data_IF_724029662275
#
_entry.id   IF_724029662275
#
_cell.length_a   1.000
_cell.length_b   1.000
_cell.length_c   1.000
_cell.angle_alpha   90.00
_cell.angle_beta   90.00
_cell.angle_gamma   90.00
#
_symmetry.space_group_name_H-M   'P 1'
#
loop_
_entity.id
_entity.type
_entity.pdbx_description
1 polymer ?
#
# COMPACT_ATOMS: atom_id res chain seq x y z
N UNK A 1 -16.39 -41.81 41.31
CA UNK A 1 -16.87 -41.16 40.43
C UNK A 1 -16.43 -41.97 39.38
N UNK A 2 -17.16 -42.15 38.23
CA UNK A 2 -16.56 -42.52 36.90
C UNK A 2 -16.28 -41.74 35.69
N UNK A 3 -15.26 -41.48 35.21
CA UNK A 3 -15.06 -41.54 33.60
C UNK A 3 -15.71 -41.00 33.02
N UNK A 4 -15.22 -39.80 32.19
CA UNK A 4 -15.85 -39.11 31.28
C UNK A 4 -14.85 -39.50 29.43
N UNK A 5 -15.95 -40.79 28.89
CA UNK A 5 -15.32 -41.46 27.40
C UNK A 5 -15.35 -40.28 26.42
N UNK A 6 -13.95 -40.17 25.70
CA UNK A 6 -14.01 -39.35 24.85
C UNK A 6 -14.46 -40.85 23.25
N UNK A 7 -15.61 -40.29 22.90
CA UNK A 7 -16.15 -40.56 21.21
C UNK A 7 -17.18 -39.90 20.97
N UNK A 8 -17.22 -39.39 19.36
CA UNK A 8 -18.64 -39.25 18.95
C UNK A 8 -19.05 -37.69 19.11
N UNK A 9 -18.99 -36.39 18.34
CA UNK A 9 -19.47 -36.18 17.31
C UNK A 9 -18.78 -35.82 15.91
N UNK A 10 -19.41 -36.79 15.63
CA UNK A 10 -19.13 -36.85 14.20
C UNK A 10 -20.68 -37.07 13.14
N UNK A 11 -20.92 -36.18 12.28
CA UNK A 11 -22.49 -35.94 11.67
C UNK A 11 -23.55 -35.56 12.07
N UNK A 12 -23.80 -34.24 11.67
CA UNK A 12 -24.93 -34.03 11.58
C UNK A 12 -25.24 -32.43 10.57
N UNK A 13 -25.10 -33.17 9.40
CA UNK A 13 -24.96 -31.99 7.86
C UNK A 13 -26.80 -33.00 7.82
N UNK A 14 -27.53 -31.71 7.58
CA UNK A 14 -28.78 -32.33 7.09
C UNK A 14 -30.01 -31.35 7.33
N UNK A 15 -30.84 -30.50 6.78
CA UNK A 15 -31.47 -30.51 5.18
C UNK A 15 -31.87 -29.46 5.40
N UNK A 16 -31.69 -28.58 4.51
CA UNK A 16 -32.67 -27.03 3.97
C UNK A 16 -32.54 -27.10 2.42
N UNK A 17 -33.59 -27.56 1.73
CA UNK A 17 -33.66 -27.09 0.17
C UNK A 17 -33.18 -28.71 -0.46
N UNK A 18 -34.91 -29.04 -0.49
CA UNK A 18 -35.02 -29.80 -1.71
C UNK A 18 -36.67 -29.37 -1.61
N UNK A 19 -36.77 -29.53 -3.28
CA UNK A 19 -38.42 -29.22 -4.02
C UNK A 19 -38.32 -28.25 -5.05
N UNK A 20 -37.72 -28.99 -6.00
CA UNK A 20 -37.92 -28.59 -7.36
C UNK A 20 -37.17 -29.66 -8.31
N UNK A 21 -37.80 -30.69 -8.78
CA UNK A 21 -37.74 -31.76 -9.57
C UNK A 21 -37.27 -31.20 -10.82
N UNK A 22 -37.30 -31.98 -11.65
CA UNK A 22 -36.67 -32.96 -12.14
C UNK A 22 -36.60 -32.86 -13.79
N UNK A 23 -35.49 -34.17 -14.30
CA UNK A 23 -35.57 -34.35 -15.70
C UNK A 23 -34.87 -33.75 -16.18
N UNK A 24 -33.40 -35.01 -16.80
CA UNK A 24 -32.05 -34.19 -17.71
C UNK A 24 -31.46 -35.54 -17.58
N UNK A 25 -31.00 -36.07 -17.48
CA UNK A 25 -29.84 -37.33 -17.95
C UNK A 25 -29.26 -37.56 -19.01
N UNK A 26 -28.81 -37.06 -19.48
CA UNK A 26 -27.87 -37.39 -21.01
C UNK A 26 -26.10 -37.53 -20.37
N UNK A 27 -25.90 -38.97 -20.24
CA UNK A 27 -24.80 -39.57 -20.41
C UNK A 27 -24.40 -39.43 -21.97
N UNK A 28 -23.01 -38.38 -21.74
CA UNK A 28 -22.68 -38.36 -23.54
C UNK A 28 -20.62 -38.78 -22.61
N UNK A 29 -20.34 -40.09 -22.91
CA UNK A 29 -19.29 -40.71 -22.76
C UNK A 29 -18.03 -39.67 -23.39
N UNK A 30 -16.85 -39.93 -22.83
CA UNK A 30 -15.59 -39.21 -23.36
C UNK A 30 -14.62 -39.76 -23.66
N UNK A 31 -15.08 -40.87 -24.87
CA UNK A 31 -14.01 -41.59 -25.62
C UNK A 31 -12.86 -40.96 -25.75
N UNK A 32 -11.70 -41.55 -25.36
CA UNK A 32 -10.58 -41.68 -25.94
C UNK A 32 -9.75 -42.59 -27.37
N UNK A 33 -9.41 -41.56 -28.54
CA UNK A 33 -8.20 -42.15 -29.50
C UNK A 33 -7.58 -41.10 -29.43
N UNK A 34 -5.94 -41.71 -29.96
CA UNK A 34 -5.35 -40.99 -30.50
C UNK A 34 -4.92 -41.43 -32.07
N UNK A 35 -5.15 -40.43 -32.99
CA UNK A 35 -4.51 -40.32 -33.83
C UNK A 35 -3.71 -38.87 -34.75
N UNK A 36 -2.18 -38.47 -34.07
CA UNK A 36 -1.35 -38.89 -35.53
C UNK A 36 -1.74 -38.46 -36.89
N UNK A 37 -1.04 -37.59 -37.98
CA UNK A 37 -1.74 -37.22 -39.08
C UNK A 37 -0.52 -35.79 -38.95
N UNK A 38 0.51 -35.75 -39.72
CA UNK A 38 1.21 -34.56 -40.21
C UNK A 38 0.29 -34.03 -41.55
N UNK A 39 -0.31 -32.98 -42.15
CA UNK A 39 0.36 -32.56 -43.58
C UNK A 39 0.59 -31.19 -42.98
N UNK A 40 1.67 -30.31 -43.90
CA UNK A 40 1.97 -28.77 -44.30
C UNK A 40 1.07 -28.10 -44.45
N UNK A 41 0.76 -26.99 -44.18
CA UNK A 41 0.74 -25.82 -45.11
C UNK A 41 0.82 -24.97 -44.99
N UNK A 42 2.03 -24.31 -45.93
CA UNK A 42 2.68 -23.13 -45.28
C UNK A 42 1.95 -21.91 -46.12
N UNK A 43 1.91 -20.75 -44.92
CA UNK A 43 1.49 -19.42 -44.99
C UNK A 43 2.73 -18.73 -44.76
N UNK A 44 2.64 -17.53 -45.65
CA UNK A 44 3.87 -17.09 -45.75
C UNK A 44 3.66 -15.52 -45.03
N UNK A 45 4.67 -15.37 -44.36
CA UNK A 45 4.91 -14.11 -43.84
C UNK A 45 4.72 -12.49 -44.65
N UNK A 46 3.66 -11.53 -43.86
CA UNK A 46 3.61 -10.47 -44.48
C UNK A 46 4.13 -9.86 -43.60
N UNK A 47 5.28 -9.48 -44.49
CA UNK A 47 6.06 -7.98 -44.28
C UNK A 47 5.24 -6.75 -44.45
N UNK A 48 5.47 -6.48 -43.55
CA UNK A 48 5.22 -4.66 -43.53
C UNK A 48 6.14 -3.95 -43.34
N UNK A 49 6.53 -3.07 -44.68
CA UNK A 49 7.65 -2.32 -45.44
C UNK A 49 6.56 -1.17 -44.96
N UNK A 50 7.56 -0.70 -43.48
CA UNK A 50 7.54 0.32 -43.44
C UNK A 50 8.38 1.40 -44.03
N UNK A 51 7.57 2.03 -44.83
CA UNK A 51 7.82 3.38 -45.49
C UNK A 51 8.48 4.49 -44.64
N UNK A 52 9.97 4.60 -44.79
CA UNK A 52 10.55 5.39 -44.44
C UNK A 52 10.52 6.56 -45.43
N UNK A 53 9.64 7.57 -45.21
CA UNK A 53 10.04 8.85 -46.47
C UNK A 53 11.31 9.70 -45.93
N UNK A 54 11.97 9.41 -46.66
CA UNK A 54 13.35 10.67 -46.60
C UNK A 54 12.81 11.97 -47.16
N UNK A 55 12.86 12.98 -46.15
CA UNK A 55 12.67 14.58 -47.14
C UNK A 55 13.45 15.56 -46.04
N UNK A 56 15.10 15.65 -46.37
CA UNK A 56 15.61 16.59 -47.34
C UNK A 56 15.69 17.66 -46.38
N UNK A 57 17.19 18.14 -46.32
CA UNK A 57 17.77 19.46 -45.58
C UNK A 57 17.32 20.84 -46.07
N UNK A 58 17.54 21.39 -45.25
CA UNK A 58 17.63 23.04 -45.45
C UNK A 58 18.27 23.70 -44.33
N UNK A 59 19.64 24.20 -44.00
CA UNK A 59 19.98 24.88 -43.16
C UNK A 59 19.92 26.29 -43.68
N UNK A 60 19.05 27.33 -42.00
CA UNK A 60 19.10 28.73 -42.60
C UNK A 60 19.91 29.05 -41.36
N UNK A 61 21.16 30.31 -41.62
CA UNK A 61 21.78 31.06 -40.72
C UNK A 61 20.79 32.71 -40.43
N UNK A 62 20.50 32.95 -39.61
CA UNK A 62 20.40 34.26 -38.99
C UNK A 62 20.30 35.67 -39.46
N UNK A 63 19.67 36.88 -39.21
CA UNK A 63 20.81 37.48 -38.66
C UNK A 63 20.01 38.30 -37.59
N UNK A 64 20.75 38.38 -36.44
CA UNK A 64 20.96 39.07 -35.35
C UNK A 64 20.96 40.75 -36.01
N UNK A 65 20.26 41.64 -35.61
CA UNK A 65 19.96 43.25 -35.29
C UNK A 65 18.48 43.76 -34.65
N UNK A 66 18.43 43.55 -33.81
CA UNK A 66 17.80 44.96 -32.87
C UNK A 66 18.38 45.19 -31.70
N UNK A 67 19.40 45.47 -31.56
CA UNK A 67 20.05 46.50 -30.48
C UNK A 67 19.02 47.79 -30.29
N UNK A 68 17.95 48.04 -29.44
CA UNK A 68 17.99 49.10 -28.67
C UNK A 68 18.10 49.54 -27.49
N UNK A 69 18.60 50.01 -26.78
CA UNK A 69 18.92 50.66 -25.43
C UNK A 69 17.98 51.44 -25.17
N UNK A 70 17.32 51.04 -24.29
CA UNK A 70 16.69 52.02 -23.20
C UNK A 70 16.66 52.03 -21.82
N UNK A 71 18.05 52.89 -21.52
CA UNK A 71 18.48 52.66 -20.33
C UNK A 71 17.65 54.15 -19.63
N UNK A 72 17.35 53.62 -18.14
CA UNK A 72 16.96 54.05 -16.50
C UNK A 72 16.18 55.22 -17.02
N UNK A 73 15.24 55.50 -15.82
CA UNK A 73 15.59 56.00 -14.55
C UNK A 73 14.94 55.14 -13.37
N UNK A 74 16.09 55.21 -12.22
CA UNK A 74 15.53 54.95 -11.00
C UNK A 74 14.92 55.85 -10.07
N UNK A 75 13.95 55.91 -9.38
CA UNK A 75 13.72 56.41 -7.73
C UNK A 75 12.55 55.71 -7.36
N UNK A 76 12.95 55.20 -5.72
CA UNK A 76 12.36 55.01 -5.07
C UNK A 76 12.06 53.89 -4.83
N UNK A 77 12.78 53.08 -3.84
CA UNK A 77 11.90 52.28 -2.87
C UNK A 77 11.32 52.71 -2.03
N UNK A 78 9.67 52.29 -1.61
CA UNK A 78 8.94 52.76 -0.84
C UNK A 78 8.35 51.43 -0.44
N UNK A 79 8.38 51.00 0.86
CA UNK A 79 8.16 49.36 1.80
C UNK A 79 6.68 50.17 1.85
N UNK A 80 5.80 49.10 1.19
CA UNK A 80 4.20 49.41 1.26
C UNK A 80 3.56 48.08 0.97
N UNK A 81 4.21 46.86 1.13
CA UNK A 81 3.38 45.54 1.63
C UNK A 81 2.99 45.72 2.83
N UNK A 82 1.51 46.63 2.95
CA UNK A 82 0.78 46.38 4.41
C UNK A 82 0.29 45.38 3.67
N UNK A 83 0.86 43.71 4.00
CA UNK A 83 -0.18 43.17 4.79
C UNK A 83 -1.29 43.76 5.54
N UNK A 84 -2.41 43.51 4.81
CA UNK A 84 -3.62 43.62 5.76
C UNK A 84 -4.10 41.99 6.01
N UNK A 85 -3.32 41.21 6.83
CA UNK A 85 -4.03 40.27 7.54
C UNK A 85 -4.92 40.71 8.58
N UNK A 86 -5.97 41.76 8.15
CA UNK A 86 -7.39 41.42 8.96
C UNK A 86 -7.23 40.12 9.61
N UNK A 87 -7.55 39.96 11.04
CA UNK A 87 -7.67 39.01 11.48
C UNK A 87 -9.77 38.80 11.46
N UNK A 88 -10.04 38.13 10.13
CA UNK A 88 -11.20 37.81 11.19
C UNK A 88 -10.96 37.06 12.31
N UNK A 89 -11.49 37.42 13.40
CA UNK A 89 -11.65 37.29 15.05
C UNK A 89 -12.78 35.95 14.44
N UNK A 90 -12.80 34.43 14.10
CA UNK A 90 -13.22 33.29 14.08
C UNK A 90 -14.63 33.49 15.63
N UNK A 91 -15.65 33.56 15.44
CA UNK A 91 -16.63 32.76 16.59
C UNK A 91 -15.69 31.41 17.14
N UNK A 92 -16.44 31.26 18.31
CA UNK A 92 -16.07 30.20 18.79
C UNK A 92 -17.75 29.43 18.62
N UNK A 93 -17.42 28.55 17.44
CA UNK A 93 -18.51 28.04 17.18
C UNK A 93 -18.23 26.76 16.22
N UNK A 94 -19.03 25.62 17.42
CA UNK A 94 -18.76 24.21 17.86
C UNK A 94 -18.41 23.73 15.70
N UNK A 95 -17.43 23.20 15.58
CA UNK A 95 -16.97 22.41 14.48
C UNK A 95 -17.98 21.62 13.98
N UNK A 96 -18.42 22.00 12.83
CA UNK A 96 -19.61 21.02 12.32
C UNK A 96 -19.54 20.93 10.98
N UNK A 97 -19.24 22.27 10.06
CA UNK A 97 -19.00 22.00 8.85
C UNK A 97 -18.06 22.10 8.11
N UNK A 98 -16.99 22.20 8.16
CA UNK A 98 -15.80 22.32 7.49
C UNK A 98 -15.04 21.32 7.58
N UNK A 99 -15.53 19.73 8.74
CA UNK A 99 -14.58 18.70 9.20
C UNK A 99 -15.67 18.21 8.17
N UNK A 100 -16.52 17.62 8.06
CA UNK A 100 -17.21 16.81 6.90
C UNK A 100 -16.50 17.36 4.83
N UNK A 101 -16.20 18.43 4.91
CA UNK A 101 -15.95 19.05 3.71
C UNK A 101 -14.67 18.31 3.27
N UNK A 102 -13.96 17.74 3.99
CA UNK A 102 -12.74 16.90 3.72
C UNK A 102 -12.44 15.32 4.19
N UNK A 103 -13.18 14.86 4.34
CA UNK A 103 -13.32 13.47 4.04
C UNK A 103 -12.44 12.97 2.95
N UNK A 104 -11.35 12.87 2.53
CA UNK A 104 -10.23 12.60 1.58
C UNK A 104 -8.81 12.48 2.01
N UNK A 105 -8.34 14.22 2.71
CA UNK A 105 -7.04 13.99 2.54
C UNK A 105 -6.66 14.50 3.93
N UNK A 106 -5.22 13.80 4.44
CA UNK A 106 -4.87 14.32 5.95
C UNK A 106 -4.66 16.14 5.67
N UNK A 107 -4.78 16.49 7.37
CA UNK A 107 -5.05 17.85 7.41
C UNK A 107 -3.24 18.23 7.54
N UNK A 108 -2.73 17.68 8.10
CA UNK A 108 -0.77 17.80 8.28
C UNK A 108 -0.06 17.73 7.66
N UNK A 109 0.69 18.34 7.25
CA UNK A 109 2.07 17.80 6.37
C UNK A 109 3.00 16.38 7.06
N UNK A 110 3.57 15.84 6.46
CA UNK A 110 4.08 14.39 7.02
C UNK A 110 5.58 15.02 7.71
N UNK A 111 5.94 14.06 8.58
CA UNK A 111 7.36 14.21 8.73
C UNK A 111 8.32 13.04 8.14
N UNK A 112 9.51 13.37 7.83
CA UNK A 112 10.30 12.11 6.97
C UNK A 112 10.29 10.98 7.58
N UNK A 113 10.15 10.54 8.67
CA UNK A 113 9.89 9.28 9.52
C UNK A 113 8.14 8.93 9.29
N UNK A 114 7.45 9.25 8.65
CA UNK A 114 5.59 9.08 8.25
C UNK A 114 6.03 8.78 6.49
N UNK A 115 6.93 9.71 5.76
CA UNK A 115 7.20 9.33 4.61
C UNK A 115 7.93 8.20 4.03
N UNK A 116 8.88 7.69 5.27
CA UNK A 116 9.77 6.64 5.02
C UNK A 116 8.98 5.37 5.44
N UNK A 117 8.05 5.59 6.41
CA UNK A 117 7.52 3.79 6.52
C UNK A 117 6.03 4.01 5.72
N UNK A 118 5.96 5.01 5.03
CA UNK A 118 4.71 4.55 3.85
C UNK A 118 5.66 4.23 2.96
N UNK A 119 6.72 4.81 2.42
CA UNK A 119 7.68 3.95 1.06
C UNK A 119 8.07 2.53 1.59
N UNK A 120 8.35 2.25 2.92
CA UNK A 120 8.81 0.67 3.25
C UNK A 120 7.28 -0.13 3.23
N UNK A 121 6.48 0.18 3.51
CA UNK A 121 5.39 -0.63 3.37
C UNK A 121 5.24 -0.95 1.77
N UNK A 122 4.87 0.14 0.99
CA UNK A 122 4.91 0.09 -0.03
C UNK A 122 6.01 -1.35 -1.06
N UNK A 123 6.93 -0.88 -0.72
CA UNK A 123 7.99 -1.47 -1.44
C UNK A 123 8.19 -2.94 -0.44
N UNK A 124 7.53 -3.31 0.64
CA UNK A 124 7.59 -4.28 0.67
C UNK A 124 5.84 -5.31 0.33
N UNK A 125 5.36 -4.66 -0.84
CA UNK A 125 4.18 -5.32 -1.27
C UNK A 125 3.04 -5.32 0.03
N UNK A 126 2.74 -3.72 0.63
CA UNK A 126 1.70 -4.24 1.79
C UNK A 126 0.68 -3.16 0.90
N UNK A 127 -0.50 -4.50 1.11
CA UNK A 127 -1.93 -3.47 1.00
C UNK A 127 -2.93 -3.02 1.73
N UNK A 128 -3.23 -1.10 1.69
CA UNK A 128 -4.05 -0.86 2.64
C UNK A 128 -5.33 -0.97 2.27
N UNK A 129 -6.37 -1.90 2.64
CA UNK A 129 -7.59 -1.64 1.89
C UNK A 129 -8.64 -0.47 2.82
N UNK A 130 -9.57 -0.29 1.78
CA UNK A 130 -10.28 0.63 2.50
C UNK A 130 -11.68 1.66 1.00
N UNK A 131 -12.14 2.73 2.04
CA UNK A 131 -13.27 2.93 1.01
C UNK A 131 -13.26 4.71 1.49
N UNK A 132 -13.52 5.21 -0.26
CA UNK A 132 -13.04 6.72 0.05
C UNK A 132 -13.84 7.87 0.80
N UNK A 133 -14.82 6.66 1.82
CA UNK A 133 -15.90 7.53 2.44
C UNK A 133 -15.68 7.47 3.88
N UNK A 134 -14.81 6.02 4.41
CA UNK A 134 -14.54 5.66 5.48
C UNK A 134 -13.98 6.47 6.12
N UNK A 135 -14.39 6.97 7.47
CA UNK A 135 -13.91 7.71 8.57
C UNK A 135 -12.67 7.01 9.35
N UNK A 136 -12.54 5.86 9.67
CA UNK A 136 -11.30 5.16 10.38
C UNK A 136 -10.02 5.41 9.05
N UNK A 137 -10.44 5.14 7.88
CA UNK A 137 -9.45 5.27 6.74
C UNK A 137 -9.23 6.79 6.55
N UNK A 138 -9.60 7.19 6.82
CA UNK A 138 -8.80 8.94 6.97
C UNK A 138 -8.19 9.25 8.14
N UNK A 139 -8.71 8.29 9.60
CA UNK A 139 -7.72 8.51 10.67
C UNK A 139 -6.73 8.02 10.67
N UNK A 140 -6.52 6.52 9.63
CA UNK A 140 -5.46 6.19 9.09
C UNK A 140 -4.56 7.00 8.33
N UNK A 141 -4.98 7.32 7.39
CA UNK A 141 -4.03 8.07 6.34
C UNK A 141 -3.54 9.84 7.10
N UNK A 142 -4.18 10.31 8.46
CA UNK A 142 -4.07 11.71 9.22
C UNK A 142 -3.00 10.84 10.09
N UNK A 143 -2.54 9.85 10.24
CA UNK A 143 -1.64 9.58 11.27
C UNK A 143 -0.43 9.39 10.15
N UNK A 144 0.00 9.78 8.67
CA UNK A 144 0.57 9.54 8.10
C UNK A 144 0.88 10.79 7.29
N UNK A 145 -0.06 11.85 7.49
CA UNK A 145 0.15 12.98 7.14
C UNK A 145 0.27 12.87 5.11
N UNK A 146 0.30 14.21 4.61
CA UNK A 146 -0.43 14.98 3.45
C UNK A 146 0.52 13.89 2.44
N UNK A 147 1.61 14.13 2.29
CA UNK A 147 2.75 13.22 1.35
C UNK A 147 2.74 11.70 1.95
N UNK A 148 3.05 11.22 3.25
CA UNK A 148 3.10 10.10 3.62
C UNK A 148 2.14 9.25 2.93
N UNK A 149 0.40 9.93 3.31
CA UNK A 149 -0.51 9.30 2.68
C UNK A 149 -0.77 8.73 1.42
N UNK A 150 -0.14 9.93 0.35
CA UNK A 150 0.07 9.43 -1.16
C UNK A 150 1.08 8.83 -1.29
N UNK A 151 2.06 7.98 -0.51
CA UNK A 151 2.90 7.03 -1.04
C UNK A 151 2.13 6.17 -0.17
N UNK A 152 1.48 5.67 0.10
CA UNK A 152 0.42 4.61 1.35
C UNK A 152 -0.19 3.40 -0.46
N UNK A 153 -0.04 2.56 0.23
CA UNK A 153 -0.39 0.96 -1.43
C UNK A 153 -1.88 1.01 -0.95
N UNK A 154 -2.46 1.93 -1.12
CA UNK A 154 -3.88 1.90 -0.82
C UNK A 154 -5.15 1.14 -2.09
N UNK A 155 -5.77 0.57 -1.72
CA UNK A 155 -6.52 -0.25 -2.33
C UNK A 155 -7.96 0.07 -2.07
N UNK A 156 -8.42 0.84 -2.55
CA UNK A 156 -10.30 1.23 -3.02
C UNK A 156 -11.09 0.54 -2.66
N UNK A 157 -12.16 0.03 -2.44
CA UNK A 157 -12.88 -0.73 -2.05
C UNK A 157 -14.49 -0.55 -2.88
N UNK A 158 -14.87 0.90 -3.00
CA UNK A 158 -16.35 0.91 -2.84
C UNK A 158 -16.68 2.03 -3.96
N UNK A 159 -15.57 2.61 -4.65
CA UNK A 159 -15.87 3.91 -6.22
C UNK A 159 -16.54 2.56 -6.92
N UNK A 160 -16.13 1.61 -7.60
CA UNK A 160 -16.92 1.04 -8.45
C UNK A 160 -17.27 -0.37 -8.40
N UNK A 161 -17.93 -1.05 -9.20
CA UNK A 161 -17.95 -2.53 -9.12
C UNK A 161 -16.79 -3.23 -8.98
N UNK A 162 -15.65 -3.41 -9.75
CA UNK A 162 -14.54 -3.77 -9.88
C UNK A 162 -14.26 -3.42 -8.41
N UNK A 163 -13.98 -2.60 -8.10
CA UNK A 163 -13.30 -2.37 -6.18
C UNK A 163 -13.71 -2.83 -5.29
N UNK A 164 -15.63 -3.23 -5.32
CA UNK A 164 -15.86 -4.37 -4.09
C UNK A 164 -15.62 -5.39 -5.05
N UNK A 165 -15.39 -6.20 -5.81
CA UNK A 165 -15.17 -7.26 -6.49
C UNK A 165 -14.00 -7.65 -5.99
N UNK A 166 -12.93 -6.88 -6.14
CA UNK A 166 -11.14 -7.41 -6.22
C UNK A 166 -11.25 -7.12 -4.58
N UNK A 167 -12.11 -6.13 -3.58
CA UNK A 167 -12.10 -6.48 -2.22
C UNK A 167 -12.73 -7.83 -1.67
N UNK A 168 -13.79 -8.69 -2.23
CA UNK A 168 -14.46 -9.74 -2.15
C UNK A 168 -14.01 -10.28 -2.18
N UNK A 169 -12.68 -10.64 -3.47
CA UNK A 169 -11.76 -11.59 -3.77
C UNK A 169 -10.96 -11.81 -2.37
N UNK A 170 -10.09 -10.38 -2.03
CA UNK A 170 -9.38 -10.42 -0.83
C UNK A 170 -10.07 -10.51 0.33
N UNK A 171 -11.18 -10.89 0.82
CA UNK A 171 -11.61 -11.14 2.08
C UNK A 171 -12.05 -10.55 2.28
N UNK A 172 -12.07 -9.03 2.32
CA UNK A 172 -12.09 -8.06 3.18
C UNK A 172 -13.64 -7.95 4.08
N UNK A 173 -13.24 -7.72 5.30
CA UNK A 173 -14.46 -7.76 5.89
C UNK A 173 -14.60 -6.56 6.99
N UNK A 174 -13.91 -5.83 7.21
CA UNK A 174 -13.98 -4.47 7.74
C UNK A 174 -12.93 -3.61 7.38
N UNK A 175 -13.03 -2.03 7.29
CA UNK A 175 -12.11 -0.87 6.74
C UNK A 175 -11.87 0.15 8.10
N UNK A 176 -10.20 0.11 7.87
CA UNK A 176 -9.02 -0.18 7.07
C UNK A 176 -8.73 -1.79 7.63
N UNK A 177 -8.70 -2.45 6.61
CA UNK A 177 -7.56 -3.68 6.50
C UNK A 177 -6.12 -3.66 5.70
N UNK A 178 -5.27 -3.85 6.61
CA UNK A 178 -3.99 -3.76 5.75
C UNK A 178 -3.66 -5.25 5.73
N UNK A 179 -2.89 -5.77 4.68
CA UNK A 179 -2.43 -7.15 4.49
C UNK A 179 -1.16 -6.93 3.68
N UNK A 180 -0.05 -8.04 4.21
CA UNK A 180 1.12 -8.02 3.79
C UNK A 180 1.55 -9.57 4.26
N UNK A 181 1.99 -9.87 3.15
CA UNK A 181 2.33 -11.54 2.94
C UNK A 181 1.59 -12.79 3.33
N UNK A 182 0.17 -12.03 3.51
CA UNK A 182 -0.77 -13.10 3.98
C UNK A 182 -1.52 -12.87 5.38
N UNK A 183 -0.60 -11.58 5.73
CA UNK A 183 -0.46 -11.74 7.13
C UNK A 183 -1.99 -10.45 6.86
N UNK A 184 -2.74 -9.90 8.43
CA UNK A 184 -3.74 -8.94 8.47
C UNK A 184 -3.69 -8.33 9.80
N UNK A 185 -3.82 -7.18 9.57
CA UNK A 185 -4.05 -6.21 10.52
C UNK A 185 -5.31 -5.24 10.34
N UNK A 186 -6.31 -5.49 11.30
CA UNK A 186 -7.74 -4.51 10.83
C UNK A 186 -7.99 -3.82 11.53
N UNK A 187 -8.59 -2.69 11.35
CA UNK A 187 -8.53 -1.49 12.40
C UNK A 187 -7.32 -0.43 11.50
N UNK A 188 -7.87 0.65 12.59
CA UNK A 188 -6.66 1.45 12.25
C UNK A 188 -5.73 1.24 13.56
N UNK A 189 -4.03 1.39 12.48
CA UNK A 189 -2.79 1.16 13.41
C UNK A 189 -2.48 1.97 13.88
N UNK A 190 -1.17 2.15 15.07
CA UNK A 190 -0.35 2.95 14.96
C UNK A 190 0.71 2.92 14.49
N UNK A 191 1.39 4.06 13.76
CA UNK A 191 2.76 3.41 12.97
C UNK A 191 3.75 3.09 13.37
N UNK A 192 3.92 3.24 14.93
CA UNK A 192 4.99 2.42 15.83
C UNK A 192 4.13 0.37 15.59
N UNK A 193 3.40 0.56 15.52
CA UNK A 193 2.91 -0.92 15.61
C UNK A 193 2.61 -1.48 13.69
N UNK A 194 2.82 -0.74 12.98
CA UNK A 194 2.70 -0.74 11.68
C UNK A 194 4.05 -0.88 11.39
N UNK A 195 5.09 -0.21 11.84
CA UNK A 195 6.46 -0.23 11.32
C UNK A 195 6.91 -1.54 12.00
N UNK A 196 6.69 -2.37 13.50
CA UNK A 196 7.16 -3.45 14.05
C UNK A 196 6.79 -4.33 13.18
N UNK A 197 5.66 -4.53 12.46
CA UNK A 197 4.63 -5.16 11.91
C UNK A 197 5.38 -5.72 10.58
N UNK A 198 5.59 -4.61 9.69
CA UNK A 198 6.13 -4.46 8.40
C UNK A 198 7.56 -5.26 8.64
N UNK A 199 8.21 -4.71 9.64
CA UNK A 199 9.79 -5.18 10.15
C UNK A 199 10.15 -6.92 10.12
N UNK A 200 8.85 -7.62 10.52
CA UNK A 200 8.27 -9.15 11.71
C UNK A 200 8.20 -9.53 10.13
N UNK A 201 7.17 -9.27 9.32
CA UNK A 201 6.51 -9.71 8.06
C UNK A 201 7.12 -9.61 7.07
N UNK A 202 7.57 -7.91 6.50
CA UNK A 202 8.16 -7.73 5.44
C UNK A 202 9.67 -8.54 5.41
N UNK A 203 10.27 -8.84 6.39
CA UNK A 203 11.50 -9.22 6.27
C UNK A 203 12.35 -7.98 6.03
N UNK A 204 12.73 -7.15 7.14
CA UNK A 204 13.68 -6.01 6.72
C UNK A 204 14.86 -7.19 7.68
N UNK A 205 15.94 -6.58 6.65
CA UNK A 205 17.29 -7.43 7.47
C UNK A 205 17.32 -7.19 9.14
N UNK A 206 17.13 -8.11 9.87
CA UNK A 206 16.76 -8.13 11.54
C UNK A 206 18.29 -6.92 11.70
N UNK A 207 18.20 -6.06 12.76
CA UNK A 207 19.08 -5.33 13.34
C UNK A 207 19.86 -6.21 13.99
N UNK A 208 21.18 -5.87 13.59
CA UNK A 208 22.29 -7.15 13.75
C UNK A 208 21.87 -7.23 15.34
N UNK A 209 21.62 -8.43 15.57
CA UNK A 209 21.41 -9.54 16.81
C UNK A 209 22.94 -8.74 17.09
N UNK A 210 22.85 -8.30 18.04
CA UNK A 210 23.81 -7.85 19.02
C UNK A 210 23.91 -9.57 20.00
N UNK A 211 24.37 -10.35 19.59
CA UNK A 211 24.54 -11.38 20.14
C UNK A 211 25.57 -10.98 21.17
N UNK A 212 24.76 -11.58 22.14
CA UNK A 212 25.21 -11.38 23.42
C UNK A 212 26.44 -11.63 23.80
N UNK A 213 27.16 -10.42 24.32
CA UNK A 213 28.90 -10.36 25.21
C UNK A 213 28.44 -11.38 26.36
N UNK A 214 29.54 -12.49 26.10
CA UNK A 214 29.46 -13.32 27.64
C UNK A 214 29.35 -12.59 28.66
N UNK A 215 28.65 -12.95 29.46
CA UNK A 215 28.84 -12.65 30.76
C UNK A 215 29.93 -13.25 31.30
N UNK A 216 31.02 -13.04 31.48
CA UNK A 216 32.52 -13.24 32.01
C UNK A 216 31.82 -13.69 33.66
N UNK A 217 31.77 -14.82 33.40
CA UNK A 217 31.91 -15.57 34.85
C UNK A 217 33.19 -15.76 35.29
N UNK A 218 33.06 -15.23 36.23
CA UNK A 218 34.58 -15.33 37.50
C UNK A 218 35.94 -16.16 37.27
N UNK A 219 36.96 -14.96 37.03
CA UNK A 219 37.99 -16.05 38.01
C UNK A 219 38.09 -15.92 39.40
N UNK A 220 37.80 -17.02 39.72
CA UNK A 220 38.01 -17.41 41.29
C UNK A 220 39.60 -17.79 41.44
N UNK A 221 40.27 -16.34 42.08
CA UNK A 221 41.28 -16.89 42.93
C UNK A 221 41.37 -17.35 43.96
N UNK A 222 41.74 -18.68 43.54
CA UNK A 222 42.57 -19.66 44.60
C UNK A 222 43.43 -19.02 45.17
N UNK A 223 42.99 -18.45 46.90
CA UNK A 223 43.89 -17.95 47.62
C UNK A 223 45.21 -18.97 48.36
N UNK A 224 46.24 -18.80 48.32
CA UNK A 224 46.96 -19.66 48.72
C UNK A 224 46.80 -19.81 50.40
N UNK A 225 46.42 -21.06 50.76
CA UNK A 225 46.76 -21.57 52.12
C UNK A 225 47.96 -22.43 52.38
N UNK A 226 48.47 -21.88 53.40
CA UNK A 226 49.42 -22.26 54.38
C UNK A 226 50.20 -21.09 54.88
N UNK A 227 50.55 -21.28 56.59
CA UNK A 227 50.95 -21.73 57.28
C UNK A 227 51.17 -21.12 58.22
N UNK A 228 51.21 -21.71 59.79
CA UNK A 228 50.98 -21.04 61.15
C UNK A 228 51.50 -21.76 61.73
N UNK A 229 52.49 -22.42 62.77
CA UNK A 229 52.64 -22.62 63.92
C UNK A 229 52.27 -22.10 65.08
#
# INVERSE_FOLDING_TARGET
MPHCSSAQITRRRNAFWGLWGGLGSLSLQQDSRAADGSHGRQHTPRSQTSRRSAGAAQPGLLPLAALGLLLAAAIGATDAQRVRAEGAAAPPGHGGAAAVARLGEPLNPSTPEQSALAAQLSRQGAEFYGAWWCPACFQQKNLFGKEGSRLLPYVECDKTEADRERCTAAKIQAYPTWVLKGQRLVGVQRLDELKRWADEVGGSPAPASTSGAPKAMGASTMGPGRMGN
#
